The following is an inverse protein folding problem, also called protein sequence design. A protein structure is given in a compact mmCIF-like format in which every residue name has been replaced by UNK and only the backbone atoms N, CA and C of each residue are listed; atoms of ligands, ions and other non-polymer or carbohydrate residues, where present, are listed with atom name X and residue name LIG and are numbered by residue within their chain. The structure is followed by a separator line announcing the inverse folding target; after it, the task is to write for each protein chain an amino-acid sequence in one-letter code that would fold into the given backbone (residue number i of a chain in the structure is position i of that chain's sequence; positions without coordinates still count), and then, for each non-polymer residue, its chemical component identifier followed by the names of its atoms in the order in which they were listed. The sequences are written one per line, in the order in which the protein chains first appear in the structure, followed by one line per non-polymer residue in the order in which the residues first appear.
data_IF_155357272536
#
_entry.id   IF_155357272536
#
_cell.length_a   1.000
_cell.length_b   1.000
_cell.length_c   1.000
_cell.angle_alpha   90.00
_cell.angle_beta   90.00
_cell.angle_gamma   90.00
#
_symmetry.space_group_name_H-M   'P 1'
#
loop_
_entity.id
_entity.type
_entity.pdbx_description
1 polymer ?
#
# COMPACT_ATOMS: atom_id res chain seq x y z
N UNK A 1 -0.62 -21.42 6.92
CA UNK A 1 -0.05 -20.95 8.38
C UNK A 1 0.40 -22.59 9.17
N UNK A 2 0.87 -22.11 10.46
CA UNK A 2 2.10 -23.72 11.00
C UNK A 2 0.47 -24.63 10.91
N UNK A 3 -0.69 -24.35 11.71
CA UNK A 3 -1.87 -25.16 11.23
C UNK A 3 -2.29 -26.25 10.35
N UNK A 4 -2.04 -25.27 9.04
CA UNK A 4 -2.58 -25.76 7.69
C UNK A 4 -1.90 -27.19 7.20
N UNK A 5 -0.05 -27.16 7.88
CA UNK A 5 0.89 -27.86 7.24
C UNK A 5 1.06 -29.18 8.04
N UNK A 6 0.43 -28.99 9.85
CA UNK A 6 -0.02 -30.12 10.55
C UNK A 6 -1.34 -30.56 10.00
N UNK A 7 -2.19 -30.17 9.36
CA UNK A 7 -3.78 -30.99 9.37
C UNK A 7 -3.54 -31.92 8.96
N UNK A 8 -2.88 -32.22 7.95
CA UNK A 8 -2.78 -33.93 7.25
C UNK A 8 -2.17 -35.10 8.67
N UNK A 9 -1.57 -34.53 9.54
CA UNK A 9 -0.82 -35.45 10.56
C UNK A 9 -1.55 -35.19 11.95
N UNK A 10 -2.14 -34.23 12.05
CA UNK A 10 -3.09 -34.41 13.65
C UNK A 10 -4.41 -33.85 13.65
N UNK A 11 -5.61 -34.39 14.46
CA UNK A 11 -6.28 -33.85 14.90
C UNK A 11 -6.49 -32.49 14.71
N UNK A 12 -7.30 -31.76 13.97
CA UNK A 12 -7.15 -30.09 14.36
C UNK A 12 -7.75 -29.65 16.13
N UNK A 13 -8.70 -30.38 16.85
CA UNK A 13 -8.78 -29.77 18.00
C UNK A 13 -7.36 -30.11 18.92
N UNK A 14 -6.52 -31.55 18.94
CA UNK A 14 -5.59 -31.63 19.51
C UNK A 14 -4.53 -30.54 19.28
N UNK A 15 -4.28 -30.31 18.09
CA UNK A 15 -3.59 -29.18 17.62
C UNK A 15 -3.99 -27.87 18.05
N UNK A 16 -4.97 -27.35 17.81
CA UNK A 16 -5.90 -26.31 18.66
C UNK A 16 -5.55 -25.81 20.11
N UNK A 17 -5.39 -27.23 20.75
CA UNK A 17 -5.48 -27.18 22.55
C UNK A 17 -3.94 -26.74 22.85
N UNK A 18 -2.97 -27.62 21.88
CA UNK A 18 -1.54 -27.60 22.11
C UNK A 18 -0.73 -26.07 22.08
N UNK A 19 -1.58 -25.56 20.74
CA UNK A 19 -1.22 -23.99 20.55
C UNK A 19 -2.10 -22.84 21.25
N UNK A 20 -3.03 -23.13 22.26
CA UNK A 20 -3.44 -22.53 22.68
C UNK A 20 -4.48 -21.59 21.98
N UNK A 21 -5.02 -21.89 21.16
CA UNK A 21 -5.98 -21.14 20.30
C UNK A 21 -7.23 -21.24 20.00
N UNK A 22 -8.16 -20.52 20.35
CA UNK A 22 -9.68 -20.63 20.00
C UNK A 22 -10.03 -21.49 18.68
N UNK A 23 -11.02 -22.18 18.44
CA UNK A 23 -11.58 -23.09 17.81
C UNK A 23 -11.99 -21.44 16.43
N UNK A 24 -12.76 -20.55 16.98
CA UNK A 24 -13.38 -19.59 16.46
C UNK A 24 -12.17 -18.57 15.64
N UNK A 25 -11.00 -18.16 16.23
CA UNK A 25 -9.34 -17.47 15.94
C UNK A 25 -9.39 -18.18 14.81
N UNK A 26 -9.55 -20.00 14.59
CA UNK A 26 -8.55 -20.38 13.68
C UNK A 26 -9.87 -20.12 11.97
N UNK A 27 -11.00 -20.33 12.23
CA UNK A 27 -11.89 -20.00 11.48
C UNK A 27 -11.68 -18.73 10.82
N UNK A 28 -11.59 -17.90 11.56
CA UNK A 28 -11.96 -16.57 11.34
C UNK A 28 -10.53 -16.21 10.58
N UNK A 29 -9.17 -16.88 10.71
CA UNK A 29 -8.40 -16.47 9.85
C UNK A 29 -7.95 -17.24 8.94
N UNK A 30 -8.87 -18.39 8.56
CA UNK A 30 -9.00 -18.83 7.46
C UNK A 30 -9.53 -18.24 6.42
N UNK A 31 -10.76 -18.28 6.94
CA UNK A 31 -12.03 -17.13 5.72
C UNK A 31 -10.77 -15.99 5.60
N UNK A 32 -10.07 -15.11 6.64
CA UNK A 32 -9.47 -14.01 6.19
C UNK A 32 -8.66 -14.40 4.92
N UNK A 33 -7.61 -15.23 5.24
CA UNK A 33 -6.74 -15.85 3.97
C UNK A 33 -7.61 -16.69 2.85
N UNK A 34 -8.76 -16.93 2.70
CA UNK A 34 -9.38 -17.41 1.75
C UNK A 34 -10.34 -16.42 0.79
N UNK A 35 -10.12 -15.33 1.56
CA UNK A 35 -11.06 -13.87 0.83
C UNK A 35 -10.52 -13.64 -0.57
N UNK A 36 -10.98 -13.80 -1.88
CA UNK A 36 -10.32 -13.40 -2.82
C UNK A 36 -10.05 -11.85 -2.77
N UNK A 37 -8.92 -11.68 -3.64
CA UNK A 37 -8.41 -10.74 -3.69
C UNK A 37 -8.97 -9.30 -4.34
N UNK A 38 -9.63 -8.39 -3.74
CA UNK A 38 -10.70 -6.95 -4.62
C UNK A 38 -10.43 -6.64 -5.49
N UNK A 39 -8.58 -6.09 -5.43
CA UNK A 39 -7.82 -5.55 -6.34
C UNK A 39 -6.64 -5.81 -6.98
N UNK A 40 -7.51 -6.86 -7.53
CA UNK A 40 -6.53 -7.94 -8.52
C UNK A 40 -6.18 -7.28 -9.81
N UNK A 41 -7.71 -6.73 -10.24
CA UNK A 41 -7.25 -6.22 -11.77
C UNK A 41 -6.11 -5.15 -11.65
N UNK A 42 -6.65 -4.31 -10.59
CA UNK A 42 -6.23 -2.84 -10.32
C UNK A 42 -4.41 -3.06 -10.08
N UNK A 43 -4.40 -3.95 -9.14
CA UNK A 43 -2.83 -4.51 -9.02
C UNK A 43 -1.76 -4.25 -10.36
N UNK A 44 -2.58 -5.03 -11.22
CA UNK A 44 -2.02 -5.99 -12.91
C UNK A 44 -1.72 -4.62 -13.10
N UNK A 45 -3.03 -3.60 -13.20
CA UNK A 45 -2.60 -1.90 -13.77
C UNK A 45 -1.58 -1.31 -13.28
N UNK A 46 -1.85 -1.24 -12.02
CA UNK A 46 -0.38 -0.93 -11.35
C UNK A 46 0.99 -0.74 -11.90
N UNK A 47 1.25 -1.89 -11.70
CA UNK A 47 2.19 -2.80 -11.78
C UNK A 47 2.41 -2.26 -13.48
N UNK A 48 1.56 -2.57 -14.76
CA UNK A 48 1.79 -2.17 -15.74
C UNK A 48 2.16 -0.74 -16.05
N UNK A 49 1.39 0.18 -15.37
CA UNK A 49 1.82 1.55 -15.59
C UNK A 49 3.44 1.99 -14.98
N UNK A 50 3.53 0.99 -13.58
CA UNK A 50 5.17 1.18 -13.36
C UNK A 50 5.83 0.64 -13.82
N UNK A 51 5.92 -0.18 -14.52
CA UNK A 51 6.75 -0.86 -15.73
C UNK A 51 7.14 -0.06 -16.75
N UNK A 52 6.10 0.74 -17.50
CA UNK A 52 5.78 1.48 -18.79
C UNK A 52 6.43 2.59 -18.46
N UNK A 53 6.66 2.90 -16.80
CA UNK A 53 6.97 4.13 -16.33
C UNK A 53 8.80 4.31 -15.56
N UNK A 54 9.06 2.74 -16.53
CA UNK A 54 11.15 2.46 -15.52
C UNK A 54 10.86 2.33 -13.97
N UNK A 55 9.79 2.66 -13.28
CA UNK A 55 9.64 2.66 -11.69
C UNK A 55 9.84 3.67 -11.24
N UNK A 56 9.82 5.39 -12.20
CA UNK A 56 9.88 6.56 -11.66
C UNK A 56 8.49 7.12 -10.89
N UNK A 57 7.26 6.59 -11.45
CA UNK A 57 6.64 6.76 -10.91
C UNK A 57 5.84 6.67 -9.98
N UNK A 58 5.66 7.39 -8.61
CA UNK A 58 5.36 7.20 -7.11
C UNK A 58 3.72 7.10 -7.32
N UNK A 59 3.06 6.82 -6.52
CA UNK A 59 1.83 6.76 -5.63
C UNK A 59 0.73 7.66 -6.72
N UNK A 60 1.13 8.85 -6.20
CA UNK A 60 0.43 10.15 -6.71
C UNK A 60 0.81 10.28 -8.39
N UNK A 61 1.89 9.94 -9.15
CA UNK A 61 1.77 9.76 -10.72
C UNK A 61 0.83 8.96 -11.19
N UNK A 62 1.02 7.89 -10.42
CA UNK A 62 0.22 6.56 -10.93
C UNK A 62 -1.44 6.89 -10.66
N UNK A 63 -1.87 7.41 -9.38
CA UNK A 63 -3.26 8.12 -9.21
C UNK A 63 -3.85 8.75 -10.52
N UNK A 64 -2.67 10.06 -10.65
CA UNK A 64 -2.88 10.72 -12.12
C UNK A 64 -3.03 10.03 -13.78
N UNK A 65 -2.65 8.80 -13.52
CA UNK A 65 -2.96 7.89 -14.85
C UNK A 65 -3.54 7.23 -15.16
N UNK A 66 -4.08 7.04 -13.98
CA UNK A 66 -5.54 5.83 -13.15
C UNK A 66 -6.52 6.42 -13.64
N UNK A 67 -6.76 8.04 -13.33
CA UNK A 67 -7.79 8.81 -13.66
C UNK A 67 -8.09 9.28 -14.98
N UNK A 68 -6.70 9.28 -15.82
CA UNK A 68 -6.81 9.51 -17.16
C UNK A 68 -7.71 8.16 -17.92
N UNK A 69 -7.65 7.32 -17.32
CA UNK A 69 -8.20 5.68 -18.03
C UNK A 69 -9.25 5.80 -17.32
N UNK A 70 -10.12 6.81 -16.33
CA UNK A 70 -11.37 6.64 -15.74
C UNK A 70 -11.49 5.65 -14.72
N UNK A 71 -10.39 5.10 -13.91
CA UNK A 71 -10.11 4.34 -13.03
C UNK A 71 -11.02 5.22 -11.68
N UNK A 72 -11.73 5.16 -10.72
CA UNK A 72 -11.77 5.84 -9.66
C UNK A 72 -11.30 4.62 -8.47
N UNK A 73 -9.77 5.04 -8.07
CA UNK A 73 -9.27 4.64 -6.92
C UNK A 73 -8.69 5.53 -6.03
N UNK A 74 -9.23 5.18 -5.11
CA UNK A 74 -8.16 6.18 -4.06
C UNK A 74 -6.81 5.75 -3.82
N UNK A 75 -6.06 6.95 -3.60
CA UNK A 75 -4.97 7.61 -3.48
C UNK A 75 -4.39 5.93 -2.25
N UNK A 76 -4.75 5.89 -1.27
CA UNK A 76 -4.80 5.17 -0.10
C UNK A 76 -4.16 3.68 -1.18
N UNK A 77 -5.70 3.17 -1.64
CA UNK A 77 -5.46 1.96 -2.03
C UNK A 77 -3.95 1.99 -2.65
N UNK A 78 -3.97 2.65 -3.77
CA UNK A 78 -2.69 2.99 -4.76
C UNK A 78 -1.29 2.63 -3.75
N UNK A 79 -1.61 3.41 -2.24
CA UNK A 79 -0.11 3.19 -1.64
C UNK A 79 0.23 2.20 -0.97
N UNK A 80 -0.93 1.86 -0.38
CA UNK A 80 -1.09 0.09 0.28
C UNK A 80 -0.50 -1.05 -0.70
N UNK A 81 -0.92 -1.41 -2.20
CA UNK A 81 -0.77 -1.50 -3.10
C UNK A 81 0.18 -1.96 -3.56
N UNK A 82 1.07 -0.96 -3.86
CA UNK A 82 2.44 -0.33 -3.89
C UNK A 82 3.61 -0.99 -2.76
N UNK A 83 2.78 -1.11 -1.81
CA UNK A 83 3.81 -1.40 -0.53
C UNK A 83 3.90 -3.05 -0.64
N UNK A 84 2.56 -3.82 -0.67
CA UNK A 84 2.24 -5.06 -0.80
C UNK A 84 3.27 -5.78 -1.96
N UNK A 85 3.28 -5.03 -3.43
CA UNK A 85 3.90 -5.45 -4.49
C UNK A 85 5.10 -5.39 -4.43
N UNK A 86 5.75 -4.35 -3.38
CA UNK A 86 6.83 -4.04 -3.18
C UNK A 86 7.73 -3.31 -4.18
N UNK A 87 6.76 -2.36 -5.12
CA UNK A 87 7.04 -1.15 -6.19
C UNK A 87 7.99 0.00 -5.22
N UNK A 88 9.38 -0.48 -5.31
CA UNK A 88 10.38 0.41 -4.84
C UNK A 88 10.24 1.98 -6.30
N UNK A 89 10.14 2.91 -5.79
CA UNK A 89 10.44 3.95 -6.79
C UNK A 89 11.82 4.42 -7.05
N UNK A 90 12.09 4.32 -8.09
CA UNK A 90 13.72 5.17 -8.86
C UNK A 90 13.58 6.40 -8.37
N UNK A 91 13.73 7.03 -7.04
CA UNK A 91 14.05 7.88 -6.34
C UNK A 91 15.33 8.35 -6.90
N UNK A 92 15.54 9.09 -8.10
CA UNK A 92 17.36 9.15 -8.56
C UNK A 92 17.16 10.30 -7.55
N UNK A 93 18.28 10.38 -6.06
CA UNK A 93 18.54 11.42 -5.24
C UNK A 93 19.52 12.16 -5.96
N UNK A 94 18.90 13.35 -6.72
CA UNK A 94 18.97 14.68 -6.44
C UNK A 94 18.77 15.18 -5.64
N UNK A 95 19.33 15.24 -4.68
CA UNK A 95 19.38 16.74 -3.42
C UNK A 95 19.46 17.30 -4.34
N UNK A 96 18.50 18.34 -4.31
CA UNK A 96 18.50 20.15 -4.55
C UNK A 96 19.21 20.44 -3.32
N UNK A 97 20.77 20.49 -3.65
CA UNK A 97 21.51 21.62 -2.59
C UNK A 97 20.33 23.00 -2.51
N UNK A 98 19.94 23.28 -1.75
CA UNK A 98 19.52 24.71 -1.62
C UNK A 98 20.57 25.48 -1.36
N UNK A 99 20.87 25.96 -1.82
CA UNK A 99 21.58 26.60 -1.37
C UNK A 99 21.19 28.31 -0.66
N UNK A 100 21.14 27.91 0.50
CA UNK A 100 20.79 29.17 1.83
C UNK A 100 21.75 30.09 1.47
N UNK A 101 21.48 31.38 0.67
CA UNK A 101 22.62 32.37 0.76
C UNK A 101 21.57 33.65 1.19
N UNK A 102 21.61 33.96 2.34
CA UNK A 102 21.57 35.11 2.99
C UNK A 102 20.26 35.60 3.79
N UNK A 103 19.99 35.48 5.11
CA UNK A 103 20.02 36.24 6.10
C UNK A 103 18.51 36.36 5.93
N UNK A 104 17.37 35.94 7.32
CA UNK A 104 17.33 36.66 8.63
C UNK A 104 15.94 35.34 9.63
N UNK A 105 16.44 34.86 10.17
CA UNK A 105 16.11 33.98 11.12
C UNK A 105 14.89 34.75 11.82
N UNK A 106 13.61 33.85 11.81
CA UNK A 106 13.13 33.95 12.77
C UNK A 106 11.88 33.13 13.23
N UNK A 107 12.13 31.82 13.51
CA UNK A 107 11.39 30.89 13.78
C UNK A 107 9.90 30.19 13.65
N UNK A 108 9.59 29.30 12.87
CA UNK A 108 9.29 28.17 13.84
C UNK A 108 7.66 28.57 14.17
N UNK A 109 6.75 28.16 14.40
CA UNK A 109 5.57 27.02 13.86
C UNK A 109 4.61 27.07 13.63
N UNK A 110 3.77 26.38 12.15
CA UNK A 110 2.25 26.02 12.53
C UNK A 110 2.20 24.62 11.62
N UNK A 111 1.42 23.89 12.32
CA UNK A 111 1.72 22.58 11.90
C UNK A 111 -0.08 22.37 10.31
N UNK A 112 0.47 21.20 9.73
CA UNK A 112 -0.58 20.32 8.94
C UNK A 112 -1.87 21.09 8.95
N UNK A 113 -2.17 21.55 7.62
CA UNK A 113 -3.28 20.71 6.84
C UNK A 113 -3.89 21.88 6.07
N UNK A 114 -4.38 21.08 4.73
CA UNK A 114 -5.63 21.70 3.90
C UNK A 114 -5.01 22.38 2.34
N UNK A 115 -4.82 21.70 1.34
CA UNK A 115 -5.03 22.24 0.08
C UNK A 115 -6.47 21.88 -0.11
N UNK A 116 -6.78 22.74 -0.48
CA UNK A 116 -8.41 23.04 -1.04
C UNK A 116 -8.37 22.33 -2.21
N UNK A 117 -9.05 21.38 -2.92
CA UNK A 117 -9.53 20.98 -4.33
C UNK A 117 -10.19 22.45 -4.65
N UNK A 118 -9.47 23.21 -5.62
CA UNK A 118 -10.70 24.33 -6.24
C UNK A 118 -11.05 23.49 -7.41
N UNK A 119 -12.23 23.37 -7.61
CA UNK A 119 -12.84 23.38 -8.43
C UNK A 119 -13.35 24.38 -9.50
N UNK A 120 -13.48 24.91 -10.60
CA UNK A 120 -13.92 25.66 -11.52
C UNK A 120 -15.02 25.29 -11.84
N UNK A 121 -16.05 26.31 -11.53
CA UNK A 121 -17.21 26.79 -12.44
C UNK A 121 -16.91 28.09 -13.17
#
# INVERSE_FOLDING_TARGET
MIIDALKGKYALPALLSRLKMAKSSYYYQQAVMNKPDKYLSQRVQITSIFHENRGIYGYCRIYLALKRKEIMLSEKIICRIMKEEKLLVLCSNKRKQFVFGGNNARSREHDLTRFPFKSAV
#
